data_IF_204163285008
#
_entry.id   IF_204163285008
#
_cell.length_a   1.000
_cell.length_b   1.000
_cell.length_c   1.000
_cell.angle_alpha   90.00
_cell.angle_beta   90.00
_cell.angle_gamma   90.00
#
_symmetry.space_group_name_H-M   'P 1'
#
loop_
_entity.id
_entity.type
_entity.pdbx_description
1 polymer ?
#
# COMPACT_ATOMS: atom_id res chain seq x y z
N UNK A 1 -14.57 9.84 -33.75
CA UNK A 1 -13.12 10.00 -34.20
C UNK A 1 -12.19 9.20 -33.92
N UNK A 2 -11.91 8.59 -34.99
CA UNK A 2 -10.80 7.16 -35.17
C UNK A 2 -9.87 7.89 -34.54
N UNK A 3 -8.88 7.49 -34.24
CA UNK A 3 -7.49 8.18 -33.73
C UNK A 3 -6.43 7.37 -34.38
N UNK A 4 -5.08 7.70 -35.02
CA UNK A 4 -4.16 6.93 -35.60
C UNK A 4 -3.28 6.50 -34.97
N UNK A 5 -2.70 5.22 -34.61
CA UNK A 5 -1.86 4.86 -33.62
C UNK A 5 -0.93 4.67 -34.35
N UNK A 6 0.35 4.81 -33.75
CA UNK A 6 1.93 4.22 -34.45
C UNK A 6 2.23 3.55 -33.14
N UNK A 7 2.55 1.92 -33.59
CA UNK A 7 3.22 0.79 -32.99
C UNK A 7 4.24 0.88 -33.08
N UNK A 8 5.27 1.21 -32.44
CA UNK A 8 6.84 1.17 -32.40
C UNK A 8 7.48 -0.11 -31.68
N UNK A 9 7.60 -0.66 -32.33
CA UNK A 9 8.48 -2.18 -32.59
C UNK A 9 9.94 -2.20 -31.83
N UNK A 10 10.16 -2.51 -30.64
CA UNK A 10 10.97 -2.67 -29.84
C UNK A 10 12.29 -2.53 -30.32
N UNK A 11 12.89 -1.66 -29.94
CA UNK A 11 14.43 -1.35 -30.49
C UNK A 11 14.42 -0.85 -31.91
N UNK A 12 12.97 -0.09 -32.41
CA UNK A 12 12.99 0.77 -33.59
C UNK A 12 13.22 2.29 -33.10
N UNK A 13 14.69 2.51 -33.06
CA UNK A 13 14.99 3.78 -32.61
C UNK A 13 15.42 4.74 -33.92
N UNK A 14 15.35 4.68 -34.67
CA UNK A 14 15.36 4.90 -35.88
C UNK A 14 13.88 5.92 -36.90
N UNK A 15 12.71 5.68 -36.09
CA UNK A 15 11.55 5.99 -35.90
C UNK A 15 11.44 7.11 -36.16
N UNK A 16 12.19 7.42 -34.61
CA UNK A 16 12.36 8.73 -34.25
C UNK A 16 12.50 9.85 -35.09
N UNK A 17 13.42 9.47 -36.14
CA UNK A 17 14.03 10.90 -36.90
C UNK A 17 12.62 10.95 -38.01
N UNK A 18 11.46 9.55 -38.26
CA UNK A 18 10.56 10.36 -39.45
C UNK A 18 9.44 11.45 -39.07
N UNK A 19 9.65 12.34 -39.93
CA UNK A 19 8.99 13.19 -40.26
C UNK A 19 7.08 12.79 -39.81
N UNK A 20 6.77 11.26 -40.78
CA UNK A 20 5.86 11.37 -40.41
C UNK A 20 5.23 11.01 -39.01
N UNK A 21 6.01 10.96 -38.16
CA UNK A 21 5.31 10.45 -36.70
C UNK A 21 4.49 11.02 -36.07
N UNK A 22 4.20 12.74 -36.57
CA UNK A 22 4.03 13.67 -36.09
C UNK A 22 2.28 13.78 -36.44
N UNK A 23 1.94 12.95 -37.34
CA UNK A 23 0.69 12.42 -38.41
C UNK A 23 0.12 11.28 -36.87
N UNK A 24 0.51 10.98 -36.33
CA UNK A 24 -0.65 10.27 -35.30
C UNK A 24 -1.06 10.76 -34.10
N UNK A 25 -2.15 10.23 -33.75
CA UNK A 25 -3.01 10.71 -32.38
C UNK A 25 -2.15 10.59 -31.12
N UNK A 26 -1.18 9.04 -31.30
CA UNK A 26 -0.92 8.37 -30.07
C UNK A 26 0.35 7.52 -30.58
N UNK A 27 1.32 7.25 -30.03
CA UNK A 27 2.38 6.68 -29.81
C UNK A 27 2.03 5.52 -28.99
N UNK A 28 2.92 4.24 -29.39
CA UNK A 28 2.55 3.17 -28.16
C UNK A 28 4.23 2.62 -28.39
N UNK A 29 4.70 2.71 -27.34
CA UNK A 29 6.39 2.52 -27.04
C UNK A 29 6.32 1.54 -26.53
N UNK A 30 7.84 0.55 -26.35
CA UNK A 30 7.45 -0.31 -25.60
C UNK A 30 8.83 0.51 -23.90
N UNK A 31 8.07 0.01 -22.87
CA UNK A 31 8.37 0.45 -21.65
C UNK A 31 9.54 0.77 -21.65
N UNK A 32 10.88 -0.69 -22.17
CA UNK A 32 12.12 -0.74 -22.02
C UNK A 32 12.64 0.77 -23.16
N UNK A 33 12.26 0.58 -23.86
CA UNK A 33 12.83 1.58 -25.37
C UNK A 33 12.20 2.73 -24.78
N UNK A 34 11.09 3.54 -24.03
CA UNK A 34 10.81 4.64 -23.59
C UNK A 34 11.96 4.93 -22.44
N UNK A 35 12.30 3.98 -21.62
CA UNK A 35 13.34 4.25 -20.27
C UNK A 35 14.24 4.77 -20.81
N UNK A 36 15.21 3.63 -21.93
CA UNK A 36 16.24 3.96 -22.77
C UNK A 36 16.33 5.60 -22.87
N UNK A 37 15.15 6.58 -23.83
CA UNK A 37 14.92 7.19 -24.06
C UNK A 37 15.31 8.17 -23.24
N UNK A 38 14.19 8.28 -22.34
CA UNK A 38 14.08 9.13 -21.04
C UNK A 38 15.24 9.33 -20.34
N UNK A 39 16.16 8.53 -20.17
CA UNK A 39 17.62 8.18 -19.35
C UNK A 39 18.59 9.16 -20.77
N UNK A 40 18.08 9.29 -22.17
CA UNK A 40 18.60 10.42 -22.56
C UNK A 40 18.46 11.70 -23.51
N UNK A 41 17.53 11.73 -22.12
CA UNK A 41 16.27 13.00 -22.62
C UNK A 41 16.37 14.29 -23.36
N UNK A 42 17.78 14.74 -22.89
CA UNK A 42 18.41 15.93 -23.76
C UNK A 42 17.88 15.75 -25.15
N UNK A 43 18.74 14.67 -25.50
CA UNK A 43 18.65 14.53 -26.81
C UNK A 43 17.60 14.07 -27.71
N UNK A 44 16.48 14.02 -27.23
CA UNK A 44 15.28 13.83 -27.57
C UNK A 44 14.24 15.35 -26.99
N UNK A 45 14.50 16.33 -26.28
CA UNK A 45 14.04 16.82 -25.38
C UNK A 45 12.52 17.96 -26.32
N UNK A 46 13.12 18.51 -27.88
CA UNK A 46 12.68 19.13 -29.12
C UNK A 46 11.41 18.15 -29.48
N UNK A 47 11.71 16.51 -29.47
CA UNK A 47 10.92 16.04 -30.05
C UNK A 47 10.08 15.54 -29.21
N UNK A 48 10.04 15.62 -27.77
CA UNK A 48 9.25 15.02 -26.96
C UNK A 48 7.92 16.68 -26.46
N UNK A 49 8.70 17.62 -26.65
CA UNK A 49 8.07 18.88 -26.71
C UNK A 49 7.15 19.04 -27.95
N UNK A 50 7.62 18.76 -28.96
CA UNK A 50 6.70 18.76 -30.54
C UNK A 50 5.68 17.87 -29.94
N UNK A 51 5.78 16.66 -29.80
CA UNK A 51 4.71 15.80 -29.12
C UNK A 51 3.91 16.33 -28.28
N UNK A 52 4.24 17.34 -26.94
CA UNK A 52 3.32 18.15 -26.60
C UNK A 52 2.24 18.64 -26.86
N UNK A 53 3.10 19.85 -28.17
CA UNK A 53 2.82 21.01 -28.59
C UNK A 53 1.61 20.56 -29.59
N UNK A 54 1.83 19.23 -30.22
CA UNK A 54 0.70 18.69 -31.52
C UNK A 54 -0.07 17.69 -30.47
N UNK A 55 -0.11 17.33 -29.34
CA UNK A 55 -1.03 17.08 -28.38
C UNK A 55 -0.83 15.53 -28.82
N UNK A 56 -0.20 14.75 -29.15
CA UNK A 56 0.44 13.24 -29.37
C UNK A 56 0.49 12.61 -28.20
N UNK A 57 -0.29 11.75 -27.56
CA UNK A 57 -0.51 11.06 -26.59
C UNK A 57 0.57 10.00 -26.42
N UNK A 58 1.45 9.50 -25.80
CA UNK A 58 2.18 8.07 -25.65
C UNK A 58 1.63 7.20 -24.52
N UNK A 59 1.40 6.17 -25.31
CA UNK A 59 1.03 4.96 -24.58
C UNK A 59 2.52 3.95 -24.36
N UNK A 60 2.57 3.89 -22.31
CA UNK A 60 3.83 2.56 -22.34
C UNK A 60 3.52 1.36 -22.42
N UNK A 61 3.62 0.47 -23.89
CA UNK A 61 3.24 -0.90 -23.42
C UNK A 61 4.06 -1.41 -22.60
N UNK A 62 3.27 -1.98 -21.40
CA UNK A 62 3.96 -2.48 -20.55
C UNK A 62 3.66 -4.58 -20.86
N UNK A 63 4.41 -5.15 -20.96
CA UNK A 63 4.70 -6.75 -20.66
C UNK A 63 4.45 -7.14 -19.17
N UNK A 64 3.21 -8.10 -19.31
CA UNK A 64 2.81 -8.54 -18.43
C UNK A 64 3.78 -10.29 -17.52
N UNK A 65 4.44 -10.56 -18.47
CA UNK A 65 5.37 -11.34 -17.98
C UNK A 65 6.43 -11.24 -16.81
N UNK A 66 7.13 -9.87 -17.06
CA UNK A 66 8.32 -9.55 -16.43
C UNK A 66 7.61 -8.28 -15.47
N UNK A 67 6.83 -8.23 -14.57
CA UNK A 67 6.22 -7.00 -14.08
C UNK A 67 7.50 -6.13 -13.21
N UNK A 68 8.33 -7.09 -12.75
CA UNK A 68 9.67 -6.29 -11.89
C UNK A 68 10.34 -5.19 -12.76
N UNK A 69 10.81 -6.16 -13.85
CA UNK A 69 11.58 -5.12 -14.80
C UNK A 69 10.84 -3.95 -15.20
N UNK A 70 9.61 -4.52 -15.90
CA UNK A 70 8.65 -3.26 -16.30
C UNK A 70 8.26 -2.39 -15.31
N UNK A 71 8.46 -2.18 -13.86
CA UNK A 71 8.07 -1.12 -12.95
C UNK A 71 9.68 -0.27 -12.64
N UNK A 72 10.62 -0.92 -13.02
CA UNK A 72 11.77 -0.38 -12.98
C UNK A 72 12.29 0.24 -13.94
N UNK A 73 11.89 -0.01 -15.27
CA UNK A 73 12.01 0.76 -16.37
C UNK A 73 10.93 1.80 -16.38
N UNK A 74 9.51 1.66 -15.95
CA UNK A 74 8.75 2.46 -15.48
C UNK A 74 8.73 3.88 -14.69
N UNK A 75 10.13 3.83 -13.91
CA UNK A 75 10.07 4.72 -12.93
C UNK A 75 11.55 5.60 -13.28
N UNK A 76 11.89 5.09 -14.68
CA UNK A 76 12.69 5.73 -15.43
C UNK A 76 12.28 6.84 -16.50
N UNK A 77 11.18 6.62 -16.75
CA UNK A 77 9.90 7.41 -17.40
C UNK A 77 9.54 8.85 -17.02
N UNK A 78 9.51 10.21 -18.20
CA UNK A 78 8.63 11.63 -17.43
C UNK A 78 7.47 11.53 -17.50
N UNK A 79 6.71 11.35 -16.86
CA UNK A 79 4.78 11.56 -16.53
C UNK A 79 4.52 12.02 -17.02
N UNK A 80 5.30 13.58 -17.46
CA UNK A 80 4.66 14.75 -18.18
C UNK A 80 4.18 14.60 -19.65
N UNK A 81 4.97 13.63 -20.02
CA UNK A 81 5.17 12.72 -21.85
C UNK A 81 3.74 11.62 -21.90
N UNK A 82 3.45 11.10 -20.93
CA UNK A 82 2.94 9.93 -20.98
C UNK A 82 1.30 10.18 -20.60
N UNK A 83 0.71 9.77 -21.83
CA UNK A 83 -0.87 9.58 -21.75
C UNK A 83 -1.27 8.16 -21.05
N UNK A 84 -0.66 7.32 -20.86
CA UNK A 84 -1.34 6.47 -20.30
C UNK A 84 -0.38 4.99 -20.67
N UNK A 85 -0.90 3.66 -20.41
CA UNK A 85 -0.42 2.47 -20.22
C UNK A 85 -1.12 1.22 -21.90
N UNK A 86 -0.55 1.22 -22.46
CA UNK A 86 -1.17 -0.16 -23.22
C UNK A 86 -0.63 -1.58 -22.64
N UNK A 87 -1.30 -2.52 -22.60
CA UNK A 87 -1.86 -3.86 -21.87
C UNK A 87 -2.47 -4.89 -22.84
N UNK A 88 -1.67 -5.70 -23.59
CA UNK A 88 -2.10 -6.83 -24.21
C UNK A 88 -2.58 -7.99 -23.17
N UNK A 89 -3.83 -7.94 -23.36
CA UNK A 89 -4.80 -9.35 -22.91
C UNK A 89 -4.94 -9.64 -21.44
N UNK A 90 -4.78 -8.29 -20.74
CA UNK A 90 -4.86 -8.47 -19.44
C UNK A 90 -6.00 -8.79 -18.65
N UNK A 91 -5.61 -9.49 -17.77
CA UNK A 91 -6.52 -10.65 -16.68
C UNK A 91 -7.12 -8.89 -15.82
N UNK A 92 -8.26 -9.37 -15.33
CA UNK A 92 -8.56 -8.17 -14.45
C UNK A 92 -7.84 -8.23 -13.25
N UNK A 93 -7.28 -8.93 -12.77
CA UNK A 93 -6.25 -8.88 -11.61
C UNK A 93 -4.76 -8.28 -12.05
N UNK A 94 -4.52 -8.13 -13.53
CA UNK A 94 -3.65 -7.79 -14.17
C UNK A 94 -3.80 -5.85 -13.58
N UNK A 95 -5.50 -5.52 -14.60
CA UNK A 95 -5.40 -4.07 -14.64
C UNK A 95 -5.53 -3.75 -12.77
N UNK A 96 -6.08 -4.35 -11.90
CA UNK A 96 -6.20 -4.03 -11.01
C UNK A 96 -4.68 -3.58 -10.40
N UNK A 97 -3.51 -4.21 -10.26
CA UNK A 97 -2.10 -4.11 -9.95
C UNK A 97 -1.70 -2.72 -11.03
N UNK A 98 -1.72 -3.00 -12.07
CA UNK A 98 -1.38 -1.77 -13.14
C UNK A 98 -2.52 -0.47 -12.30
N UNK A 99 -3.52 -0.12 -12.39
CA UNK A 99 -4.10 0.88 -11.67
C UNK A 99 -3.62 1.12 -10.06
N UNK A 100 -2.85 0.58 -9.26
CA UNK A 100 -2.15 0.37 -7.97
C UNK A 100 -1.09 1.27 -8.85
N UNK A 101 -0.36 1.16 -10.02
CA UNK A 101 0.97 1.64 -10.06
C UNK A 101 1.14 2.54 -11.19
N UNK A 102 -0.16 2.74 -12.06
CA UNK A 102 -0.29 4.31 -12.23
C UNK A 102 -0.49 5.22 -11.67
N UNK A 103 -1.45 4.70 -10.20
CA UNK A 103 -1.51 5.91 -9.17
C UNK A 103 -0.55 6.08 -8.76
N UNK A 104 0.95 4.92 -8.42
CA UNK A 104 2.13 5.32 -7.79
C UNK A 104 2.88 6.32 -8.61
N UNK A 105 2.96 6.15 -9.40
CA UNK A 105 3.43 6.85 -10.64
C UNK A 105 2.91 8.01 -10.45
N UNK A 106 1.51 8.68 -10.68
CA UNK A 106 1.05 9.74 -10.78
C UNK A 106 1.54 10.35 -9.84
N UNK A 107 1.81 9.57 -8.51
CA UNK A 107 2.04 10.49 -7.37
C UNK A 107 3.73 10.83 -7.55
N UNK A 108 4.14 9.91 -8.02
CA UNK A 108 6.16 10.33 -8.25
C UNK A 108 6.02 11.78 -8.77
N UNK A 109 5.45 11.71 -9.66
CA UNK A 109 5.55 12.20 -11.22
C UNK A 109 4.90 13.42 -10.97
N UNK A 110 4.23 13.24 -9.53
CA UNK A 110 3.27 15.14 -9.59
C UNK A 110 2.18 15.63 -10.44
N UNK A 111 1.71 14.19 -11.30
CA UNK A 111 0.07 14.27 -12.05
C UNK A 111 -0.99 13.96 -11.19
N UNK A 112 -2.17 15.12 -12.03
CA UNK A 112 -3.32 14.49 -11.72
C UNK A 112 -4.01 12.80 -11.63
N UNK A 113 -4.77 12.76 -10.66
CA UNK A 113 -5.59 11.37 -10.85
C UNK A 113 -6.52 10.87 -11.64
N UNK A 114 -5.88 10.27 -12.28
CA UNK A 114 -6.38 9.36 -13.66
C UNK A 114 -5.78 10.62 -14.81
N UNK A 115 -4.78 10.83 -14.86
CA UNK A 115 -4.13 11.12 -15.89
C UNK A 115 -3.48 9.90 -16.97
N UNK A 116 -3.42 8.78 -15.99
CA UNK A 116 -2.82 7.79 -17.07
C UNK A 116 -3.90 7.03 -17.11
N UNK A 117 -4.36 6.77 -18.56
CA UNK A 117 -5.30 5.96 -19.33
C UNK A 117 -4.80 4.82 -19.47
N UNK A 118 -5.74 3.37 -19.45
CA UNK A 118 -5.16 2.42 -19.94
C UNK A 118 -5.97 2.10 -21.59
N UNK A 119 -4.88 2.10 -22.38
CA UNK A 119 -5.59 1.65 -23.77
C UNK A 119 -5.40 0.04 -23.68
N UNK A 120 -6.42 -0.80 -23.58
CA UNK A 120 -6.28 -2.34 -23.66
C UNK A 120 -6.34 -3.25 -24.95
N UNK A 121 -5.79 -3.62 -25.31
CA UNK A 121 -5.88 -4.99 -26.54
C UNK A 121 -6.20 -6.45 -25.90
N UNK A 122 -7.29 -6.48 -26.56
CA UNK A 122 -8.18 -8.19 -26.36
C UNK A 122 -8.40 -8.77 -27.53
N UNK A 123 -8.34 -9.56 -27.17
CA UNK A 123 -8.61 -11.00 -28.55
C UNK A 123 -10.22 -11.06 -28.63
N UNK A 124 -11.02 -11.31 -27.39
CA UNK A 124 -12.51 -11.16 -27.80
C UNK A 124 -12.90 -9.83 -26.53
N UNK A 125 -13.96 -9.74 -26.80
CA UNK A 125 -14.97 -8.73 -26.09
C UNK A 125 -15.14 -9.38 -24.31
N UNK A 126 -14.66 -8.66 -23.64
CA UNK A 126 -14.45 -9.05 -22.06
C UNK A 126 -15.43 -7.84 -21.30
N UNK A 127 -16.46 -7.84 -21.08
CA UNK A 127 -16.93 -7.08 -20.36
C UNK A 127 -16.38 -6.72 -18.94
N UNK A 128 -15.84 -7.57 -18.06
CA UNK A 128 -15.25 -7.44 -17.11
C UNK A 128 -13.81 -5.94 -17.04
N UNK A 129 -13.26 -6.50 -18.24
CA UNK A 129 -12.02 -5.08 -19.02
C UNK A 129 -12.59 -4.05 -19.20
N UNK A 130 -13.73 -3.83 -19.76
CA UNK A 130 -14.38 -2.31 -20.19
C UNK A 130 -15.05 -1.60 -18.92
N UNK A 131 -15.58 -2.29 -18.22
CA UNK A 131 -15.71 -1.52 -16.74
C UNK A 131 -14.89 -1.38 -15.93
N UNK A 132 -13.46 -1.22 -16.25
CA UNK A 132 -12.45 -0.55 -15.30
C UNK A 132 -12.30 0.43 -15.48
N UNK A 133 -12.39 1.40 -14.86
CA UNK A 133 -12.71 3.15 -14.44
C UNK A 133 -11.48 3.83 -14.92
N UNK A 134 -10.42 2.97 -15.65
CA UNK A 134 -8.92 3.62 -15.90
C UNK A 134 -8.94 3.34 -17.53
N UNK A 135 -9.84 2.19 -18.37
CA UNK A 135 -9.52 2.01 -19.79
C UNK A 135 -10.54 2.85 -20.35
N UNK A 136 -9.73 3.15 -21.33
CA UNK A 136 -10.27 4.55 -22.08
C UNK A 136 -10.59 4.32 -23.29
N UNK A 137 -9.59 3.30 -23.89
CA UNK A 137 -9.45 2.39 -25.42
C UNK A 137 -9.23 0.91 -25.29
N UNK A 138 -9.99 0.94 -26.10
CA UNK A 138 -9.81 -0.85 -26.40
C UNK A 138 -9.98 -1.45 -27.86
N UNK A 139 -9.20 -2.01 -28.09
CA UNK A 139 -8.91 -2.82 -29.79
C UNK A 139 -9.39 -4.36 -28.73
N UNK A 140 -10.04 -4.40 -29.91
CA UNK A 140 -11.20 -5.57 -29.61
C UNK A 140 -10.26 -6.64 -31.15
N UNK A 141 -9.22 -7.47 -30.99
CA UNK A 141 -8.93 -8.13 -32.21
C UNK A 141 -9.92 -8.64 -33.43
N UNK A 142 -10.93 -9.52 -32.47
CA UNK A 142 -12.03 -10.33 -33.31
C UNK A 142 -12.98 -10.17 -32.88
N UNK A 143 -13.75 -9.11 -33.67
CA UNK A 143 -15.07 -8.39 -33.55
C UNK A 143 -16.24 -9.83 -34.07
N UNK A 144 -17.22 -10.89 -33.28
CA UNK A 144 -17.80 -11.46 -33.83
C UNK A 144 -19.02 -10.58 -33.87
N UNK A 145 -20.20 -10.79 -35.47
CA UNK A 145 -21.14 -9.69 -35.72
C UNK A 145 -22.30 -9.49 -34.45
N UNK A 146 -22.69 -10.26 -33.71
CA UNK A 146 -23.03 -11.08 -32.93
C UNK A 146 -23.10 -10.07 -31.79
N UNK A 147 -21.94 -9.47 -31.64
CA UNK A 147 -21.38 -8.84 -30.11
C UNK A 147 -21.11 -7.26 -31.13
N UNK A 148 -21.21 -6.66 -31.87
CA UNK A 148 -21.45 -5.48 -32.53
C UNK A 148 -22.21 -4.29 -31.71
N UNK A 149 -23.65 -5.10 -31.86
CA UNK A 149 -25.14 -4.37 -30.73
C UNK A 149 -24.52 -3.84 -29.33
N UNK A 150 -24.05 -5.34 -28.82
CA UNK A 150 -23.32 -5.27 -27.38
C UNK A 150 -21.76 -4.11 -27.14
N UNK A 151 -20.81 -4.03 -27.86
CA UNK A 151 -20.20 -3.26 -27.74
C UNK A 151 -20.90 -1.79 -27.96
N UNK A 152 -21.52 -1.51 -28.77
CA UNK A 152 -22.30 -0.25 -29.27
C UNK A 152 -22.53 0.30 -27.97
N UNK A 153 -23.79 -0.62 -27.39
CA UNK A 153 -24.08 -0.11 -25.72
C UNK A 153 -23.11 0.04 -25.02
N UNK A 154 -22.23 -1.00 -24.71
CA UNK A 154 -21.27 -0.60 -23.79
C UNK A 154 -20.39 0.75 -24.01
N UNK A 155 -20.32 0.62 -24.82
CA UNK A 155 -18.84 2.66 -25.20
C UNK A 155 -19.92 2.96 -25.18
N UNK A 156 -21.05 3.04 -25.23
CA UNK A 156 -22.11 4.95 -24.86
C UNK A 156 -22.07 4.83 -23.49
N UNK A 157 -22.23 3.64 -22.51
CA UNK A 157 -22.61 3.34 -21.18
C UNK A 157 -21.33 3.35 -20.09
N UNK A 158 -19.89 2.71 -20.71
CA UNK A 158 -18.71 3.31 -20.24
C UNK A 158 -18.28 4.62 -20.75
N UNK A 159 -18.36 5.17 -22.23
CA UNK A 159 -17.30 6.48 -22.99
C UNK A 159 -15.94 5.92 -22.66
N UNK A 160 -15.87 4.14 -23.45
CA UNK A 160 -14.78 3.64 -23.61
C UNK A 160 -14.51 3.93 -24.98
N UNK A 161 -13.71 4.41 -25.89
CA UNK A 161 -13.62 4.24 -27.22
C UNK A 161 -13.50 2.85 -27.71
N UNK A 162 -13.41 2.32 -28.56
CA UNK A 162 -13.15 1.05 -29.04
C UNK A 162 -12.40 1.39 -30.40
N UNK A 163 -11.17 0.85 -30.44
CA UNK A 163 -9.90 1.34 -31.60
C UNK A 163 -10.26 0.24 -32.45
N UNK A 164 -10.25 0.59 -33.79
CA UNK A 164 -10.09 -0.10 -34.78
C UNK A 164 -9.36 -0.76 -35.65
N UNK A 165 -9.01 -2.19 -35.88
CA UNK A 165 -7.29 -2.39 -35.99
C UNK A 165 -5.94 -2.04 -36.96
N UNK A 166 -7.31 -1.27 -38.46
CA UNK A 166 -7.01 -0.48 -39.47
C UNK A 166 -6.38 1.03 -38.74
N UNK A 167 -7.16 1.27 -37.38
CA UNK A 167 -6.16 2.70 -36.84
C UNK A 167 -4.50 2.48 -36.46
N UNK A 168 -4.25 1.28 -35.95
CA UNK A 168 -3.13 0.87 -35.64
C UNK A 168 -2.01 0.48 -37.10
N UNK A 169 -0.98 1.21 -36.99
CA UNK A 169 -0.01 0.58 -37.94
C UNK A 169 1.76 0.87 -37.03
N UNK A 170 2.39 0.05 -37.92
CA UNK A 170 3.74 -0.22 -37.31
C UNK A 170 4.28 1.12 -38.25
N UNK A 171 3.70 1.17 -39.56
CA UNK A 171 4.82 2.40 -40.70
C UNK A 171 3.85 3.55 -40.24
N UNK A 172 4.87 4.76 -40.29
CA UNK A 172 4.33 6.08 -40.36
C UNK A 172 4.23 6.65 -41.36
N UNK A 173 4.44 6.24 -42.75
CA UNK A 173 3.93 7.11 -43.99
C UNK A 173 2.25 6.79 -44.52
N UNK A 174 2.25 5.71 -43.75
CA UNK A 174 0.20 6.04 -43.91
C UNK A 174 -0.45 6.56 -43.30
N UNK A 175 -0.02 7.02 -41.94
CA UNK A 175 -0.37 7.95 -40.82
C UNK A 175 -1.40 8.66 -41.64
N UNK A 176 -0.92 9.48 -42.52
CA UNK A 176 -1.86 10.37 -43.54
C UNK A 176 -2.68 10.21 -44.04
N UNK A 177 -2.75 8.50 -44.56
CA UNK A 177 -3.60 7.74 -45.15
C UNK A 177 -4.77 7.73 -44.21
N UNK A 178 -4.51 6.79 -43.34
CA UNK A 178 -5.22 6.46 -42.06
C UNK A 178 -6.10 7.54 -41.54
N UNK A 179 -5.07 8.75 -41.34
CA UNK A 179 -6.62 10.22 -41.07
C UNK A 179 -7.13 10.66 -41.91
N UNK A 180 -6.58 10.54 -43.25
CA UNK A 180 -7.66 10.67 -44.66
C UNK A 180 -8.53 10.22 -44.50
N UNK A 181 -9.29 9.09 -44.29
CA UNK A 181 -10.42 8.03 -44.29
C UNK A 181 -11.11 8.52 -42.77
N UNK A 182 -10.50 9.66 -42.24
CA UNK A 182 -11.52 10.54 -41.38
C UNK A 182 -12.28 11.82 -42.02
N UNK A 183 -13.52 11.95 -42.54
CA UNK A 183 -13.86 12.64 -42.81
C UNK A 183 -14.22 13.66 -41.64
N UNK A 184 -13.83 14.82 -40.93
CA UNK A 184 -14.05 15.81 -40.46
C UNK A 184 -14.91 16.83 -41.04
N UNK A 185 -16.18 16.62 -40.65
CA UNK A 185 -17.19 17.36 -41.26
C UNK A 185 -16.98 18.75 -40.98
N UNK A 186 -16.81 19.48 -42.26
CA UNK A 186 -16.56 20.91 -41.98
C UNK A 186 -18.12 21.61 -41.17
N UNK A 187 -19.16 21.38 -41.18
CA UNK A 187 -20.05 22.01 -40.34
C UNK A 187 -19.65 21.86 -38.88
N UNK A 188 -19.53 20.58 -38.54
CA UNK A 188 -18.50 20.18 -36.64
C UNK A 188 -17.46 21.34 -36.53
N UNK A 189 -16.43 21.23 -37.81
CA UNK A 189 -15.14 22.04 -37.65
C UNK A 189 -15.83 23.36 -37.02
N UNK A 190 -16.86 23.90 -37.50
CA UNK A 190 -17.20 25.55 -38.06
C UNK A 190 -18.09 25.39 -36.03
N UNK A 191 -19.03 24.70 -35.75
CA UNK A 191 -19.95 24.49 -34.90
C UNK A 191 -18.77 23.99 -33.68
N UNK A 192 -18.06 23.64 -33.72
CA UNK A 192 -16.74 24.03 -32.71
C UNK A 192 -15.80 24.90 -32.25
N UNK A 193 -15.67 25.61 -33.76
CA UNK A 193 -15.16 27.02 -33.66
C UNK A 193 -16.14 27.57 -32.89
N UNK A 194 -17.53 27.94 -33.26
CA UNK A 194 -18.09 28.65 -32.37
C UNK A 194 -18.48 28.78 -31.29
N UNK A 195 -18.30 26.67 -30.83
CA UNK A 195 -18.59 27.04 -29.09
C UNK A 195 -17.30 27.50 -28.28
N UNK A 196 -16.02 27.15 -28.76
CA UNK A 196 -14.62 27.79 -28.28
C UNK A 196 -14.62 29.35 -28.12
N UNK A 197 -15.42 29.91 -29.02
CA UNK A 197 -15.48 31.17 -29.07
C UNK A 197 -16.38 31.67 -28.11
N UNK A 198 -17.36 31.25 -28.07
CA UNK A 198 -18.33 31.48 -27.25
C UNK A 198 -18.05 30.76 -25.27
N UNK A 199 -17.49 30.06 -25.53
CA UNK A 199 -16.69 29.49 -23.88
C UNK A 199 -15.85 30.35 -23.37
N UNK A 200 -14.85 31.24 -24.47
CA UNK A 200 -14.38 32.21 -23.58
C UNK A 200 -14.42 33.44 -23.18
N UNK A 201 -15.67 34.05 -24.30
CA UNK A 201 -16.23 35.29 -24.26
C UNK A 201 -17.55 35.05 -23.03
N UNK A 202 -18.12 34.03 -22.69
CA UNK A 202 -19.21 33.88 -21.87
C UNK A 202 -19.07 34.02 -20.44
N UNK A 203 -19.77 34.50 -19.42
CA UNK A 203 -19.58 34.34 -18.16
C UNK A 203 -19.36 33.33 -17.50
N UNK A 204 -19.03 33.01 -16.21
CA UNK A 204 -18.47 31.76 -15.44
C UNK A 204 -20.15 30.87 -15.71
N UNK A 205 -21.16 31.25 -15.30
CA UNK A 205 -22.94 30.47 -15.23
C UNK A 205 -23.35 30.16 -16.61
N UNK A 206 -22.57 30.92 -17.59
CA UNK A 206 -23.22 30.44 -19.22
C UNK A 206 -22.26 29.62 -19.79
N UNK A 207 -20.71 29.49 -19.37
CA UNK A 207 -19.83 28.49 -19.32
C UNK A 207 -20.04 27.63 -19.19
N UNK A 208 -20.67 27.25 -17.87
CA UNK A 208 -21.27 25.82 -17.15
C UNK A 208 -22.16 25.34 -18.11
N UNK A 209 -23.34 26.11 -18.19
CA UNK A 209 -24.19 25.57 -19.05
C UNK A 209 -23.98 25.26 -20.52
N UNK A 210 -23.42 25.65 -21.39
CA UNK A 210 -22.77 25.36 -22.47
C UNK A 210 -21.67 24.20 -22.47
N UNK A 211 -20.85 23.92 -21.94
CA UNK A 211 -20.40 22.94 -21.20
C UNK A 211 -21.13 21.71 -20.96
N UNK A 212 -22.41 21.54 -20.26
CA UNK A 212 -23.42 21.15 -19.90
C UNK A 212 -23.88 20.31 -21.68
N UNK A 213 -24.45 21.23 -22.29
CA UNK A 213 -25.31 21.07 -23.42
C UNK A 213 -24.55 20.64 -24.79
N UNK A 214 -23.23 20.71 -24.70
CA UNK A 214 -22.32 20.76 -25.68
C UNK A 214 -21.72 19.64 -25.80
N UNK A 215 -20.99 19.95 -24.41
CA UNK A 215 -19.54 18.80 -24.20
C UNK A 215 -18.32 19.45 -24.64
N UNK A 216 -17.64 19.86 -23.93
CA UNK A 216 -15.94 20.49 -24.02
C UNK A 216 -15.39 19.53 -24.78
N UNK A 217 -15.00 18.35 -24.25
CA UNK A 217 -13.80 17.24 -24.57
C UNK A 217 -14.59 17.26 -25.96
N UNK A 218 -15.63 16.47 -26.53
CA UNK A 218 -15.94 16.49 -27.88
C UNK A 218 -15.54 17.42 -28.53
N UNK A 219 -16.04 19.00 -28.52
CA UNK A 219 -15.80 19.68 -29.13
C UNK A 219 -14.33 20.50 -29.33
N UNK A 220 -12.99 20.47 -28.28
CA UNK A 220 -12.18 20.42 -28.21
C UNK A 220 -10.89 19.55 -29.32
N UNK A 221 -11.84 18.53 -29.34
CA UNK A 221 -11.02 17.36 -29.94
C UNK A 221 -11.07 17.26 -30.80
N UNK A 222 -12.47 17.94 -31.82
CA UNK A 222 -12.59 17.87 -33.42
C UNK A 222 -11.62 19.46 -33.52
N UNK A 223 -11.29 20.61 -32.56
CA UNK A 223 -10.43 21.18 -32.78
C UNK A 223 -9.25 21.07 -33.04
N UNK A 224 -8.86 19.89 -32.04
CA UNK A 224 -6.91 19.44 -32.06
C UNK A 224 -6.93 18.54 -33.57
N UNK A 225 -7.77 18.14 -33.49
CA UNK A 225 -7.45 17.41 -34.58
C UNK A 225 -7.62 18.24 -36.41
N UNK A 226 -8.37 19.26 -36.48
CA UNK A 226 -8.70 19.97 -37.33
C UNK A 226 -7.13 20.94 -37.37
N UNK A 227 -6.64 21.29 -36.62
CA UNK A 227 -5.42 22.17 -35.98
C UNK A 227 -4.10 20.94 -36.61
N UNK A 228 -4.21 20.16 -36.29
CA UNK A 228 -3.22 18.88 -36.54
C UNK A 228 -3.08 18.13 -38.06
N UNK A 229 -4.68 18.37 -38.38
CA UNK A 229 -4.27 18.47 -40.08
C UNK A 229 -4.35 19.56 -41.29
N UNK A 230 -4.33 20.67 -40.51
CA UNK A 230 -4.01 22.50 -41.05
C UNK A 230 -5.13 22.33 -41.83
N UNK A 231 -6.31 21.96 -41.23
CA UNK A 231 -8.11 22.43 -41.90
C UNK A 231 -7.68 23.91 -40.98
N UNK A 232 -7.27 24.28 -40.38
CA UNK A 232 -7.24 25.47 -39.46
C UNK A 232 -6.08 25.93 -38.59
N UNK A 233 -5.67 26.74 -38.81
CA UNK A 233 -4.35 27.96 -38.18
C UNK A 233 -4.57 27.27 -36.53
N UNK A 234 -5.39 28.10 -35.79
CA UNK A 234 -5.43 27.84 -34.55
C UNK A 234 -6.93 28.18 -33.62
N UNK A 235 -7.05 27.73 -32.46
CA UNK A 235 -8.60 28.09 -31.81
C UNK A 235 -8.59 28.46 -30.59
N UNK A 236 -9.56 29.15 -30.32
CA UNK A 236 -9.53 29.92 -28.92
C UNK A 236 -9.68 28.73 -27.64
N UNK A 237 -8.40 28.88 -26.74
CA UNK A 237 -8.24 27.86 -25.78
C UNK A 237 -8.69 28.23 -24.18
N UNK A 238 -9.73 27.95 -23.65
CA UNK A 238 -10.30 27.85 -22.00
C UNK A 238 -9.36 27.27 -21.37
N UNK A 239 -8.56 27.59 -20.27
CA UNK A 239 -8.31 26.98 -19.20
C UNK A 239 -9.01 26.98 -18.31
N UNK A 240 -9.65 25.52 -17.41
CA UNK A 240 -10.54 24.97 -16.60
C UNK A 240 -9.44 24.91 -15.32
N UNK A 241 -9.51 25.99 -14.27
CA UNK A 241 -8.63 25.79 -13.23
C UNK A 241 -10.01 24.61 -12.70
N UNK A 242 -9.62 23.33 -12.68
CA UNK A 242 -10.42 22.49 -11.85
C UNK A 242 -9.54 22.72 -10.69
N UNK A 243 -10.55 23.09 -9.54
CA UNK A 243 -10.11 23.20 -7.86
C UNK A 243 -10.08 21.95 -7.71
N UNK A 244 -8.72 21.03 -7.21
CA UNK A 244 -8.77 19.75 -7.22
C UNK A 244 -9.18 19.16 -6.08
N UNK A 245 -10.43 18.52 -6.42
CA UNK A 245 -10.72 17.60 -5.70
C UNK A 245 -9.66 16.87 -4.67
N UNK A 246 -9.79 17.61 -3.33
CA UNK A 246 -8.62 17.25 -2.31
C UNK A 246 -8.81 15.30 -2.47
N UNK A 247 -7.90 15.09 -2.92
CA UNK A 247 -7.92 13.53 -2.94
C UNK A 247 -8.40 13.05 -1.78
N UNK A 248 -9.56 12.03 -1.61
CA UNK A 248 -9.53 10.72 -0.80
C UNK A 248 -8.35 9.99 -1.15
N UNK A 249 -7.29 11.06 -0.56
CA UNK A 249 -5.80 9.29 -0.69
C UNK A 249 -6.86 8.56 0.41
N UNK A 250 -7.28 7.45 -0.22
CA UNK A 250 -7.46 5.89 -0.20
C UNK A 250 -6.44 6.24 0.44
N UNK A 251 -5.85 6.04 1.80
CA UNK A 251 -4.61 6.08 2.18
C UNK A 251 -4.28 4.46 1.69
N UNK A 252 -3.34 4.02 0.80
CA UNK A 252 -2.82 2.83 0.93
C UNK A 252 -2.78 2.64 2.26
N UNK A 253 -3.01 1.99 2.78
CA UNK A 253 -3.20 1.64 3.72
C UNK A 253 -1.84 1.85 4.33
N UNK A 254 -2.15 3.11 5.46
CA UNK A 254 -0.63 3.57 5.34
C UNK A 254 0.14 2.35 6.71
N UNK A 255 0.86 1.79 6.00
CA UNK A 255 1.34 1.23 7.46
C UNK A 255 2.38 2.31 7.81
N UNK A 256 1.59 3.04 8.51
CA UNK A 256 2.18 3.78 9.22
C UNK A 256 2.97 3.19 9.98
N UNK A 257 3.76 3.72 10.41
CA UNK A 257 4.83 3.38 11.34
C UNK A 257 5.62 2.10 11.13
N UNK A 258 6.26 1.74 10.09
CA UNK A 258 7.29 0.66 10.26
C UNK A 258 8.84 1.70 10.75
N UNK A 259 9.07 1.39 11.96
CA UNK A 259 10.17 2.02 13.08
C UNK A 259 11.55 2.28 11.71
N UNK A 260 12.15 3.61 11.74
CA UNK A 260 13.44 3.35 10.65
C UNK A 260 14.14 2.36 10.98
N UNK A 261 15.52 1.87 9.92
CA UNK A 261 16.12 0.69 10.27
C UNK A 261 16.95 1.31 11.57
N UNK A 262 17.84 2.22 12.07
CA UNK A 262 18.29 2.40 13.83
C UNK A 262 16.91 2.07 14.80
N UNK A 263 16.12 2.38 14.17
CA UNK A 263 14.85 1.88 15.79
C UNK A 263 14.41 0.78 15.60
N UNK A 264 14.49 -0.10 14.22
CA UNK A 264 14.32 -1.64 14.22
C UNK A 264 15.29 -2.59 15.17
N UNK A 265 16.94 -1.78 14.65
CA UNK A 265 18.13 -2.15 15.31
C UNK A 265 18.25 -2.16 16.87
N UNK A 266 17.68 -0.61 17.18
CA UNK A 266 17.17 -0.48 18.57
C UNK A 266 16.20 -1.95 19.54
N UNK A 267 15.09 -1.91 18.97
CA UNK A 267 14.13 -2.61 19.27
C UNK A 267 14.65 -3.88 19.32
N UNK A 268 15.36 -4.65 18.54
CA UNK A 268 16.04 -5.99 18.12
C UNK A 268 17.17 -6.39 19.48
N UNK A 269 18.03 -4.90 19.40
CA UNK A 269 19.14 -5.25 20.23
C UNK A 269 18.92 -5.22 21.78
N UNK A 270 17.40 -4.18 21.88
CA UNK A 270 16.72 -4.69 23.55
C UNK A 270 16.20 -5.48 23.95
N UNK A 271 15.63 -5.91 23.27
CA UNK A 271 14.64 -7.23 23.16
C UNK A 271 15.66 -8.40 23.17
N UNK A 272 16.99 -8.25 22.28
CA UNK A 272 17.68 -9.57 22.38
C UNK A 272 18.53 -9.50 23.63
N UNK A 273 19.12 -8.80 24.24
CA UNK A 273 19.30 -8.57 25.70
C UNK A 273 18.06 -9.64 26.60
N UNK A 274 17.17 -9.13 26.85
CA UNK A 274 16.11 -9.54 27.37
C UNK A 274 16.44 -11.08 27.01
N UNK A 275 16.33 -11.42 25.68
CA UNK A 275 16.42 -13.04 25.56
C UNK A 275 17.59 -13.84 26.14
N UNK A 276 18.64 -12.93 26.14
CA UNK A 276 20.11 -13.38 26.97
C UNK A 276 19.61 -13.43 28.25
N UNK A 277 18.94 -12.68 28.91
CA UNK A 277 18.45 -12.42 30.56
C UNK A 277 17.61 -13.68 30.97
N UNK A 278 16.42 -13.97 29.87
CA UNK A 278 15.73 -15.06 30.31
C UNK A 278 16.56 -16.45 29.94
N UNK A 279 17.33 -16.58 29.20
CA UNK A 279 18.30 -17.67 29.37
C UNK A 279 18.32 -18.04 30.71
N UNK A 280 19.26 -17.18 30.84
CA UNK A 280 19.76 -16.92 32.71
C UNK A 280 18.48 -17.05 33.73
N UNK A 281 17.72 -16.30 33.70
CA UNK A 281 16.20 -16.85 34.29
C UNK A 281 16.28 -18.21 34.34
N UNK A 282 16.06 -19.13 33.69
CA UNK A 282 15.82 -20.19 33.15
C UNK A 282 16.20 -21.13 34.09
N UNK A 283 17.68 -20.87 33.83
CA UNK A 283 18.98 -21.77 34.42
C UNK A 283 18.86 -21.82 35.65
N UNK A 284 18.39 -20.33 36.25
CA UNK A 284 18.87 -20.25 37.93
C UNK A 284 17.41 -20.77 38.52
N UNK A 285 16.23 -20.43 37.91
CA UNK A 285 15.22 -20.36 38.53
C UNK A 285 15.02 -22.42 38.19
N UNK A 286 15.91 -23.10 37.16
CA UNK A 286 15.56 -24.82 37.28
C UNK A 286 16.41 -24.97 38.50
N UNK A 287 17.50 -24.64 38.38
CA UNK A 287 18.48 -24.81 39.92
C UNK A 287 17.70 -24.71 41.10
N UNK A 288 17.13 -23.85 41.34
CA UNK A 288 16.57 -23.26 42.28
C UNK A 288 15.20 -24.29 42.72
N UNK A 289 14.23 -24.45 41.74
CA UNK A 289 13.22 -25.15 41.91
C UNK A 289 13.83 -26.93 41.88
N UNK A 290 14.98 -27.51 41.84
CA UNK A 290 15.62 -28.74 41.81
C UNK A 290 15.80 -28.75 43.50
N UNK A 291 16.70 -27.84 43.82
CA UNK A 291 16.80 -27.69 45.63
C UNK A 291 15.76 -27.50 46.12
N UNK A 292 14.53 -27.21 46.06
CA UNK A 292 13.47 -27.50 46.63
C UNK A 292 12.89 -28.23 46.73
N UNK A 293 13.03 -29.58 45.82
CA UNK A 293 11.97 -30.75 45.71
C UNK A 293 10.44 -30.73 45.72
N UNK A 294 10.37 -29.65 45.14
CA UNK A 294 9.00 -29.02 45.19
C UNK A 294 8.97 -29.19 43.25
N UNK A 295 7.69 -30.25 42.82
CA UNK A 295 7.14 -29.86 41.27
C UNK A 295 6.67 -28.71 41.30
N UNK A 296 5.40 -28.35 41.89
CA UNK A 296 5.08 -27.36 41.77
C UNK A 296 5.67 -26.32 41.33
N UNK A 297 6.59 -25.85 42.53
CA UNK A 297 7.65 -24.84 42.32
C UNK A 297 8.22 -24.82 41.15
N UNK A 298 8.63 -25.89 40.90
CA UNK A 298 9.34 -26.09 39.40
C UNK A 298 9.47 -25.85 38.21
N UNK A 299 8.01 -26.72 38.15
CA UNK A 299 7.19 -26.05 37.06
C UNK A 299 6.67 -24.37 37.20
N UNK A 300 6.22 -23.89 37.95
CA UNK A 300 6.04 -22.95 38.02
C UNK A 300 6.88 -22.05 37.69
N UNK A 301 8.11 -21.92 38.14
CA UNK A 301 9.38 -21.12 37.44
C UNK A 301 9.42 -21.84 35.88
N UNK A 302 9.70 -22.57 35.44
CA UNK A 302 9.78 -23.02 34.59
C UNK A 302 8.76 -22.08 33.21
N UNK A 303 7.55 -22.25 33.43
CA UNK A 303 6.69 -21.41 32.91
C UNK A 303 6.77 -20.14 33.13
N UNK A 304 7.26 -19.40 34.38
CA UNK A 304 7.29 -17.31 33.93
C UNK A 304 8.86 -17.92 33.01
N UNK A 305 10.46 -18.84 33.02
CA UNK A 305 11.11 -18.45 32.26
C UNK A 305 11.00 -18.50 31.16
N UNK A 306 10.41 -19.59 30.72
CA UNK A 306 10.08 -19.91 29.15
C UNK A 306 8.95 -18.83 28.54
N UNK A 307 8.26 -18.50 28.93
CA UNK A 307 7.08 -17.10 28.63
C UNK A 307 8.06 -15.90 28.68
N UNK A 308 8.79 -15.57 29.38
CA UNK A 308 9.82 -14.73 29.21
C UNK A 308 11.02 -14.95 28.00
N UNK A 309 11.28 -15.90 27.82
CA UNK A 309 12.25 -16.34 26.76
C UNK A 309 11.69 -15.93 25.48
N UNK A 310 10.18 -16.53 25.32
CA UNK A 310 9.46 -16.35 24.02
C UNK A 310 8.83 -15.36 23.73
N UNK A 311 8.44 -14.19 24.72
CA UNK A 311 8.52 -12.93 24.52
C UNK A 311 9.63 -12.04 24.21
N UNK A 312 10.60 -12.51 24.61
CA UNK A 312 11.75 -11.28 24.18
C UNK A 312 12.64 -12.04 22.93
N UNK A 313 12.64 -13.15 22.78
CA UNK A 313 12.92 -14.04 21.10
C UNK A 313 12.17 -13.46 20.54
N UNK A 314 10.79 -13.88 20.73
CA UNK A 314 9.70 -13.90 19.46
C UNK A 314 9.70 -12.06 18.74
N UNK A 315 9.98 -10.97 19.64
CA UNK A 315 10.05 -10.03 19.87
C UNK A 315 11.53 -9.50 18.73
N UNK A 316 12.52 -9.72 19.43
CA UNK A 316 14.09 -9.81 18.35
C UNK A 316 13.94 -10.19 17.45
N UNK A 317 13.25 -11.49 16.48
CA UNK A 317 13.25 -11.92 15.41
C UNK A 317 12.40 -11.24 14.72
N UNK A 318 11.18 -10.43 15.75
CA UNK A 318 10.45 -9.81 14.53
C UNK A 318 10.89 -8.38 14.09
N UNK A 319 11.93 -7.66 15.39
CA UNK A 319 12.30 -6.61 14.86
C UNK A 319 13.78 -6.54 14.00
N UNK A 320 14.23 -8.12 13.88
CA UNK A 320 15.72 -8.01 13.16
C UNK A 320 15.07 -8.34 11.70
N UNK A 321 13.82 -8.95 11.68
CA UNK A 321 13.23 -9.23 9.94
C UNK A 321 13.14 -8.02 8.81
N UNK A 322 13.36 -8.12 7.93
CA UNK A 322 13.28 -7.17 6.57
C UNK A 322 12.07 -6.40 6.57
N UNK A 323 11.82 -5.29 6.21
CA UNK A 323 10.48 -4.41 5.99
C UNK A 323 10.10 -5.14 5.04
N UNK A 324 8.38 -4.76 5.31
CA UNK A 324 7.72 -5.48 3.79
C UNK A 324 8.05 -7.33 3.87
N UNK A 325 8.64 -8.07 4.66
CA UNK A 325 8.77 -9.27 4.26
C UNK A 325 7.14 -9.74 4.92
N UNK A 326 6.55 -11.03 4.36
CA UNK A 326 5.67 -12.24 4.92
C UNK A 326 5.45 -12.03 6.27
N UNK A 327 7.57 -12.83 6.54
CA UNK A 327 7.98 -13.23 7.98
C UNK A 327 7.62 -12.03 9.22
N UNK A 328 8.19 -10.82 8.67
CA UNK A 328 7.63 -9.73 9.78
C UNK A 328 6.97 -9.60 9.87
N UNK A 329 5.16 -9.73 8.37
CA UNK A 329 4.08 -9.97 9.02
C UNK A 329 3.69 -10.65 10.54
N UNK A 330 4.24 -12.64 10.26
CA UNK A 330 4.14 -13.41 10.98
C UNK A 330 4.14 -13.31 12.36
N UNK A 331 5.77 -12.87 12.26
CA UNK A 331 6.34 -12.58 13.96
C UNK A 331 6.11 -11.63 14.40
N UNK A 332 5.69 -10.21 13.84
CA UNK A 332 4.67 -9.46 14.66
C UNK A 332 3.20 -10.16 15.35
N UNK A 333 2.70 -11.07 14.85
CA UNK A 333 1.81 -11.99 15.73
C UNK A 333 2.38 -12.25 16.70
N UNK A 334 3.38 -13.29 16.47
CA UNK A 334 4.19 -13.77 17.59
C UNK A 334 4.73 -13.04 18.36
N UNK A 335 5.00 -11.90 18.50
CA UNK A 335 5.67 -10.78 19.29
C UNK A 335 4.51 -10.26 19.84
N UNK A 336 3.32 -9.76 19.37
CA UNK A 336 1.85 -9.40 20.37
C UNK A 336 1.22 -10.57 21.50
N UNK A 337 1.31 -11.84 20.88
CA UNK A 337 0.25 -13.04 21.28
C UNK A 337 1.54 -13.45 22.90
N UNK A 338 3.30 -13.27 22.51
CA UNK A 338 4.25 -13.41 23.83
C UNK A 338 3.41 -12.28 24.85
N UNK A 339 3.25 -11.76 24.74
CA UNK A 339 2.68 -10.57 25.78
C UNK A 339 1.35 -11.15 26.43
N UNK A 340 0.61 -11.84 26.50
CA UNK A 340 -0.47 -12.71 26.90
C UNK A 340 0.49 -13.74 28.09
N UNK A 341 1.32 -14.71 27.32
CA UNK A 341 1.78 -15.70 27.57
C UNK A 341 2.77 -15.32 28.74
N UNK A 342 3.79 -13.93 28.25
CA UNK A 342 4.63 -13.49 29.57
C UNK A 342 4.06 -13.35 30.81
N UNK A 343 2.23 -12.50 30.47
CA UNK A 343 1.40 -11.90 31.65
C UNK A 343 0.70 -13.43 32.74
N UNK A 344 0.25 -14.39 32.22
CA UNK A 344 -0.10 -16.02 32.52
C UNK A 344 1.13 -16.27 33.40
N UNK A 345 2.64 -16.11 32.79
CA UNK A 345 3.59 -16.91 33.42
C UNK A 345 4.29 -16.06 34.15
N UNK A 346 4.16 -15.05 34.46
CA UNK A 346 4.62 -14.28 34.88
C UNK A 346 3.58 -14.07 36.87
N UNK A 347 2.39 -14.94 36.68
CA UNK A 347 1.52 -14.73 37.60
C UNK A 347 1.37 -16.25 37.95
N UNK A 348 1.60 -17.03 37.69
CA UNK A 348 1.54 -18.84 37.52
C UNK A 348 2.37 -18.96 39.06
N UNK A 349 3.80 -18.33 39.42
CA UNK A 349 4.30 -18.69 40.36
C UNK A 349 3.35 -18.31 41.46
N UNK A 350 3.32 -16.61 41.38
CA UNK A 350 2.64 -16.06 42.45
C UNK A 350 0.83 -16.58 42.90
N UNK A 351 0.41 -16.96 41.81
CA UNK A 351 -0.66 -17.75 41.88
C UNK A 351 -0.84 -19.39 42.60
N UNK A 352 0.16 -19.88 42.30
CA UNK A 352 -0.10 -21.14 42.92
C UNK A 352 1.07 -21.67 44.10
N UNK A 353 2.06 -20.57 44.56
CA UNK A 353 2.86 -20.69 45.18
C UNK A 353 2.59 -19.12 46.50
N UNK A 354 2.36 -17.86 46.12
CA UNK A 354 2.12 -16.83 47.22
C UNK A 354 0.79 -17.07 47.39
N UNK A 355 -0.47 -17.36 46.64
CA UNK A 355 -1.81 -16.90 46.63
C UNK A 355 -2.33 -18.69 47.65
N UNK A 356 -2.07 -19.59 46.59
CA UNK A 356 -1.95 -20.95 47.02
C UNK A 356 -3.20 -21.44 47.29
N UNK A 357 -3.72 -23.27 47.66
CA UNK A 357 -4.62 -23.46 47.61
C UNK A 357 -5.64 -23.22 46.38
N UNK A 358 -6.86 -23.23 46.90
CA UNK A 358 -8.26 -23.36 45.56
C UNK A 358 -8.61 -21.93 44.97
N UNK A 359 -7.85 -21.09 45.59
CA UNK A 359 -7.76 -19.55 45.15
C UNK A 359 -6.86 -19.33 44.29
N UNK A 360 -5.75 -19.71 44.53
CA UNK A 360 -4.57 -19.78 43.60
C UNK A 360 -4.71 -20.27 42.50
N UNK A 361 -5.19 -21.83 42.24
CA UNK A 361 -5.62 -22.56 41.11
C UNK A 361 -6.68 -21.42 40.42
N UNK A 362 -7.58 -21.02 41.15
CA UNK A 362 -8.89 -20.20 40.29
C UNK A 362 -7.90 -18.72 39.33
N UNK A 363 -6.91 -18.72 39.95
CA UNK A 363 -6.43 -17.22 39.74
C UNK A 363 -5.86 -17.91 38.59
N UNK A 364 -4.86 -18.89 38.68
CA UNK A 364 -3.77 -19.21 38.08
C UNK A 364 -4.89 -19.55 36.34
N UNK A 365 -5.93 -20.19 36.43
CA UNK A 365 -7.11 -20.82 35.49
C UNK A 365 -7.43 -19.47 34.55
N UNK A 366 -7.86 -18.37 35.59
CA UNK A 366 -8.33 -17.22 35.14
C UNK A 366 -7.80 -16.41 34.37
N UNK A 367 -6.43 -16.20 34.08
CA UNK A 367 -5.46 -15.83 33.66
C UNK A 367 -4.64 -16.33 32.59
N UNK A 368 -4.70 -17.66 32.42
CA UNK A 368 -4.37 -18.33 30.87
C UNK A 368 -5.99 -18.36 30.56
N UNK A 369 -6.30 -18.35 30.85
CA UNK A 369 -8.08 -18.70 29.87
C UNK A 369 -8.08 -16.98 29.38
N UNK A 370 -7.70 -15.62 30.20
CA UNK A 370 -7.68 -14.88 29.74
C UNK A 370 -6.18 -14.30 28.62
N UNK A 371 -5.06 -14.61 29.02
CA UNK A 371 -3.85 -15.07 27.90
C UNK A 371 -4.94 -15.86 26.60
N UNK A 372 -5.32 -16.89 26.54
CA UNK A 372 -6.15 -18.30 25.43
C UNK A 372 -7.20 -16.91 24.50
N UNK A 373 -7.68 -16.25 25.41
CA UNK A 373 -8.90 -15.33 24.67
C UNK A 373 -8.11 -13.92 24.28
N UNK A 374 -6.95 -13.37 24.74
CA UNK A 374 -6.04 -12.57 24.30
C UNK A 374 -5.37 -13.25 22.81
N UNK A 375 -4.43 -13.86 22.94
CA UNK A 375 -4.35 -14.92 21.70
C UNK A 375 -5.23 -15.09 20.59
N UNK A 376 -6.10 -15.30 20.75
CA UNK A 376 -7.25 -15.79 20.22
C UNK A 376 -7.51 -14.39 19.21
N UNK A 377 -8.04 -13.67 19.48
CA UNK A 377 -8.23 -12.04 19.15
C UNK A 377 -7.23 -11.63 18.44
N UNK A 378 -6.11 -11.79 18.95
CA UNK A 378 -4.74 -11.26 17.97
C UNK A 378 -4.19 -12.45 16.91
N UNK A 379 -4.71 -13.32 16.94
CA UNK A 379 -4.78 -14.39 15.56
C UNK A 379 -5.94 -14.10 14.74
N UNK A 380 -6.87 -13.58 15.09
CA UNK A 380 -8.03 -14.11 14.45
C UNK A 380 -8.62 -12.23 13.59
N UNK A 381 -8.47 -11.28 14.85
CA UNK A 381 -8.74 -9.46 14.51
C UNK A 381 -7.32 -8.95 14.75
N UNK A 382 -6.30 -9.51 13.77
CA UNK A 382 -4.89 -8.80 14.20
C UNK A 382 -4.55 -7.08 13.54
N UNK A 383 -4.52 -6.02 14.30
CA UNK A 383 -4.08 -5.06 14.48
C UNK A 383 -5.74 -4.24 14.16
N UNK A 384 -6.77 -4.71 14.27
CA UNK A 384 -8.22 -4.02 14.31
C UNK A 384 -8.53 -3.79 15.63
N UNK A 385 -8.02 -3.93 16.86
CA UNK A 385 -8.49 -3.50 18.34
C UNK A 385 -7.77 -3.36 19.10
N UNK A 386 -6.78 -2.17 18.45
CA UNK A 386 -5.04 -1.87 19.17
C UNK A 386 -5.51 -1.46 21.00
N UNK A 387 -6.56 -0.51 20.66
CA UNK A 387 -7.40 0.19 22.18
C UNK A 387 -7.14 -1.27 23.15
N UNK A 388 -8.28 -2.29 22.79
CA UNK A 388 -8.80 -3.34 23.54
C UNK A 388 -7.72 -4.38 24.21
N UNK A 389 -6.70 -4.83 23.03
CA UNK A 389 -5.89 -5.28 23.77
C UNK A 389 -4.74 -4.28 24.74
N UNK A 390 -4.69 -3.26 24.77
CA UNK A 390 -3.72 -2.48 25.80
C UNK A 390 -4.93 -2.53 27.02
N UNK A 391 -6.19 -2.18 26.76
CA UNK A 391 -7.19 -2.46 28.04
C UNK A 391 -7.03 -3.80 28.55
N UNK A 392 -6.68 -4.83 27.67
CA UNK A 392 -7.02 -6.28 28.29
C UNK A 392 -5.65 -6.64 28.80
N UNK A 393 -4.26 -6.00 28.45
CA UNK A 393 -3.22 -6.33 29.38
C UNK A 393 -3.42 -5.70 30.63
N UNK A 394 -3.38 -4.42 30.31
CA UNK A 394 -3.66 -3.69 32.13
C UNK A 394 -4.66 -4.50 32.74
N UNK A 395 -5.77 -4.98 32.45
CA UNK A 395 -6.47 -5.51 33.10
C UNK A 395 -6.04 -6.84 33.75
N UNK A 396 -5.79 -7.69 33.04
CA UNK A 396 -4.84 -8.95 33.27
C UNK A 396 -3.51 -8.62 34.10
N UNK A 397 -2.71 -7.62 34.23
CA UNK A 397 -1.52 -7.21 34.37
C UNK A 397 -1.90 -6.82 36.26
N UNK A 398 -2.51 -6.12 36.25
CA UNK A 398 -2.95 -5.67 37.65
C UNK A 398 -4.10 -6.52 38.55
N UNK A 399 -4.68 -8.22 37.73
CA UNK A 399 -5.10 -8.68 38.71
C UNK A 399 -4.61 -8.77 39.99
N UNK A 400 -3.73 -9.10 40.46
CA UNK A 400 -2.94 -9.07 41.58
C UNK A 400 -3.51 -8.04 42.87
N UNK A 401 -3.86 -6.71 42.54
CA UNK A 401 -4.84 -6.10 43.38
C UNK A 401 -6.32 -6.61 43.71
N UNK A 402 -6.21 -7.73 43.17
CA UNK A 402 -7.95 -8.29 43.87
C UNK A 402 -7.63 -9.63 45.38
N UNK A 403 -5.86 -9.70 45.09
CA UNK A 403 -5.94 -10.62 45.81
C UNK A 403 -4.51 -10.41 46.86
N UNK A 404 -4.37 -9.24 46.81
CA UNK A 404 -3.51 -8.57 47.92
C UNK A 404 -3.21 -8.64 49.02
N UNK A 405 -4.75 -9.09 49.71
CA UNK A 405 -4.74 -9.62 51.04
C UNK A 405 -3.47 -10.70 50.97
N UNK A 406 -3.63 -11.64 50.41
CA UNK A 406 -3.65 -12.94 50.19
C UNK A 406 -1.73 -13.07 50.19
N UNK A 407 -1.42 -11.66 49.22
CA UNK A 407 -0.07 -11.62 48.83
C UNK A 407 0.32 -10.80 50.25
N UNK A 408 0.17 -10.09 50.30
CA UNK A 408 0.37 -9.66 51.86
C UNK A 408 0.83 -10.13 52.82
N UNK A 409 0.01 -11.73 53.11
CA UNK A 409 0.34 -12.43 54.17
C UNK A 409 1.19 -13.02 54.26
N UNK A 410 1.37 -13.97 52.93
CA UNK A 410 2.58 -14.91 52.27
C UNK A 410 3.91 -14.42 51.63
N UNK A 411 3.75 -12.79 51.52
CA UNK A 411 5.16 -12.09 50.57
C UNK A 411 5.80 -11.49 51.91
N UNK A 412 6.74 -11.32 51.75
CA UNK A 412 7.93 -10.33 52.57
C UNK A 412 7.85 -8.81 52.15
N UNK A 413 8.16 -7.67 52.32
CA UNK A 413 7.99 -6.66 52.46
C UNK A 413 8.41 -5.97 51.13
N UNK A 414 9.85 -6.92 50.67
CA UNK A 414 10.79 -6.09 49.70
C UNK A 414 9.97 -7.08 48.55
N UNK A 415 9.40 -8.13 48.72
CA UNK A 415 9.14 -8.95 47.65
C UNK A 415 7.69 -8.23 47.25
N UNK A 416 6.78 -8.15 48.22
CA UNK A 416 6.16 -6.71 47.35
C UNK A 416 6.33 -5.50 47.12
N UNK A 417 7.35 -5.13 47.72
CA UNK A 417 8.15 -3.78 46.62
C UNK A 417 8.86 -3.87 45.18
N UNK A 418 9.27 -5.17 45.32
CA UNK A 418 9.52 -5.85 43.49
C UNK A 418 8.56 -6.61 42.91
N UNK A 419 7.71 -7.26 43.53
CA UNK A 419 6.09 -7.02 42.85
C UNK A 419 5.68 -6.34 41.98
N UNK A 420 5.24 -4.78 42.97
CA UNK A 420 4.38 -3.71 42.76
C UNK A 420 5.19 -2.75 41.91
N UNK A 421 6.68 -2.64 42.04
CA UNK A 421 7.87 -2.63 41.30
C UNK A 421 7.52 -2.70 39.72
N UNK A 422 7.58 -4.05 39.59
CA UNK A 422 7.36 -4.80 38.29
C UNK A 422 6.22 -4.30 37.34
N UNK A 423 5.26 -4.40 37.97
CA UNK A 423 3.98 -3.95 37.94
C UNK A 423 3.53 -2.38 37.12
N UNK A 424 4.02 -1.55 38.05
CA UNK A 424 4.45 -0.26 37.76
C UNK A 424 5.25 0.15 36.59
N UNK A 425 6.75 -0.47 36.48
CA UNK A 425 7.30 -0.60 35.02
C UNK A 425 6.76 -1.12 33.46
N UNK A 426 6.29 -2.57 33.62
CA UNK A 426 5.19 -2.08 32.37
C UNK A 426 3.67 -1.49 32.06
N UNK A 427 3.62 -0.52 33.55
CA UNK A 427 2.27 0.19 32.89
C UNK A 427 2.90 1.49 32.75
N UNK A 428 3.96 2.12 33.29
CA UNK A 428 4.77 3.17 32.71
C UNK A 428 5.20 3.30 31.57
N UNK A 429 5.54 1.85 31.05
CA UNK A 429 6.38 1.16 29.46
C UNK A 429 5.05 1.64 28.88
N UNK A 430 4.02 1.27 29.02
CA UNK A 430 2.88 1.09 28.15
C UNK A 430 2.62 2.24 27.69
N UNK A 431 2.40 3.52 28.66
CA UNK A 431 2.55 4.89 28.15
C UNK A 431 3.23 5.56 26.65
N UNK A 432 4.38 4.73 26.95
CA UNK A 432 5.51 5.21 25.78
C UNK A 432 5.10 4.10 24.40
N UNK A 433 4.87 3.06 24.43
CA UNK A 433 4.04 2.18 23.44
C UNK A 433 2.54 2.61 23.18
N UNK A 434 1.90 2.96 23.59
CA UNK A 434 0.63 3.78 23.40
C UNK A 434 0.37 5.52 22.44
N UNK A 435 1.89 6.31 23.49
CA UNK A 435 1.47 7.32 22.79
C UNK A 435 2.43 8.06 21.85
N UNK A 436 3.82 7.21 21.33
CA UNK A 436 4.78 7.29 20.61
C UNK A 436 5.30 8.68 20.40
N UNK A 437 6.16 9.30 21.70
CA UNK A 437 6.47 10.58 22.44
C UNK A 437 7.45 11.23 21.40
N UNK A 438 8.27 10.20 20.79
CA UNK A 438 9.63 10.66 20.66
C UNK A 438 10.42 9.75 18.95
N UNK A 439 11.05 9.54 18.95
CA UNK A 439 12.01 8.34 17.83
C UNK A 439 12.45 7.76 18.83
N UNK A 440 12.74 6.60 18.80
CA UNK A 440 12.98 5.26 19.46
C UNK A 440 11.92 4.81 21.15
N UNK A 441 10.63 5.71 21.12
CA UNK A 441 9.58 5.39 21.63
C UNK A 441 9.51 3.99 21.96
N UNK A 442 9.78 3.03 21.29
CA UNK A 442 9.23 1.80 21.27
C UNK A 442 10.86 0.83 22.01
N UNK A 443 11.87 1.31 21.51
CA UNK A 443 13.16 0.78 22.50
C UNK A 443 12.99 1.03 24.36
N UNK A 444 12.23 2.52 24.06
CA UNK A 444 12.64 2.71 25.40
C UNK A 444 11.51 2.02 26.32
N UNK A 445 10.19 1.53 25.57
CA UNK A 445 9.31 0.74 25.67
C UNK A 445 9.79 -0.93 26.38
N UNK A 446 10.60 -1.27 25.66
CA UNK A 446 11.62 -2.39 26.00
C UNK A 446 12.01 -2.56 27.24
N UNK A 447 12.63 -1.40 27.05
CA UNK A 447 13.76 -1.55 28.43
C UNK A 447 12.78 -1.21 29.63
N UNK A 448 11.47 -0.29 29.59
CA UNK A 448 10.47 -0.80 31.12
C UNK A 448 10.24 -2.36 30.87
N UNK A 449 10.05 -2.86 29.87
CA UNK A 449 9.42 -4.66 30.03
C UNK A 449 10.34 -5.43 30.11
N UNK A 450 12.31 -5.05 30.07
CA UNK A 450 12.75 -5.43 30.58
C UNK A 450 12.86 -5.46 32.16
N UNK A 451 13.10 -4.34 32.50
CA UNK A 451 12.89 -3.98 33.80
C UNK A 451 12.10 -4.36 34.91
N UNK A 452 11.02 -4.30 34.02
CA UNK A 452 9.30 -5.20 35.00
C UNK A 452 9.72 -6.48 35.52
N UNK A 453 9.83 -7.30 33.61
CA UNK A 453 10.23 -8.67 34.48
C UNK A 453 11.55 -9.17 35.14
N UNK A 454 12.42 -8.18 35.22
CA UNK A 454 13.68 -8.12 36.07
C UNK A 454 13.39 -8.31 37.40
N UNK A 455 12.48 -6.72 37.75
CA UNK A 455 11.93 -6.95 39.59
C UNK A 455 11.05 -8.23 39.71
N UNK A 456 10.33 -8.78 38.68
CA UNK A 456 9.07 -10.03 39.15
C UNK A 456 10.62 -11.36 39.03
N UNK A 457 11.72 -11.53 37.98
CA UNK A 457 12.31 -12.16 38.25
C UNK A 457 13.27 -12.99 39.63
N UNK A 458 13.25 -11.39 40.02
CA UNK A 458 14.28 -11.24 41.86
C UNK A 458 12.98 -11.53 42.73
N UNK A 459 11.94 -11.15 42.55
CA UNK A 459 10.67 -11.52 42.98
C UNK A 459 10.55 -12.66 43.40
N UNK A 460 10.21 -13.51 42.60
CA UNK A 460 10.17 -14.99 42.62
C UNK A 460 11.52 -15.62 42.77
N UNK A 461 12.79 -15.21 42.73
CA UNK A 461 14.29 -15.88 42.99
C UNK A 461 14.31 -15.49 44.50
N UNK A 462 14.13 -15.01 44.91
CA UNK A 462 14.66 -14.39 46.76
C UNK A 462 13.47 -14.49 47.64
N UNK A 463 11.90 -14.62 47.38
CA UNK A 463 10.90 -14.68 47.94
C UNK A 463 10.03 -15.40 47.94
N UNK A 464 10.02 -16.06 46.68
CA UNK A 464 9.00 -17.92 46.19
C UNK A 464 10.06 -18.69 46.61
#
# INVERSE_FOLDING_TARGET
MRRSYLYINQGNFQIYGNKDIFYADSLIINVYDASIIFKNFNNYQELFNRFLDENIKIYLHLDNNNLKKCYEALDLTLGKYIGGFYIENPSPKILRRFSLKARDYELKQRLEYKTIDFFVSVDKLDEKIIKYSRVNHILIKNIEDEAKSKIIRLQKEWQVDIVSKESITINPTILNQINDNFIIDKEKINKSLEFARKLKTYSRKKQKQLIKEEGIVSNYRVLNLAKRLKIIDDYPKVFFYKKRKKEKIIKTPRIKNFYTLGEEIGNAVTHGVGAALSIAYLVILIIKGLQGNNALALSSYVIFAISSLALYLMSTIYHSLPLGSKSKMLFQKFDHLTIYLLIAGTYTPFSLLTISGDTGIIVCIFLWIGAFIGTLLTVLAFGKFRPFHIILYIFLGWTALFFISDIIANLELIGLVLLVGGGLFYTIGLIFYAMKLFKYTHMVWHIFVIFGTLLHFLCILFYL
#
